data_IF_983572612551
#
_entry.id   IF_983572612551
#
_cell.length_a   1.000
_cell.length_b   1.000
_cell.length_c   1.000
_cell.angle_alpha   90.00
_cell.angle_beta   90.00
_cell.angle_gamma   90.00
#
_symmetry.space_group_name_H-M   'P 1'
#
loop_
_entity.id
_entity.type
_entity.pdbx_description
1 polymer ?
#
# COMPACT_ATOMS: atom_id res chain seq x y z
N UNK A 1 7.07 3.79 -22.88
CA UNK A 1 7.78 2.80 -22.77
C UNK A 1 9.33 3.06 -22.44
N UNK A 2 9.97 2.41 -21.86
CA UNK A 2 11.17 2.51 -21.25
C UNK A 2 11.83 1.65 -22.39
N UNK A 3 13.13 2.26 -22.84
CA UNK A 3 14.22 1.68 -23.96
C UNK A 3 16.08 1.75 -23.27
N UNK A 4 16.02 0.99 -23.69
CA UNK A 4 17.57 0.86 -23.35
C UNK A 4 18.46 1.75 -23.63
N UNK A 5 19.07 2.20 -22.18
CA UNK A 5 19.65 3.88 -22.59
C UNK A 5 21.18 3.39 -23.29
N UNK A 6 21.62 2.07 -24.32
CA UNK A 6 22.75 1.82 -24.37
C UNK A 6 22.84 1.37 -25.82
N UNK A 7 21.44 0.49 -25.83
CA UNK A 7 21.29 -0.05 -27.61
C UNK A 7 19.98 0.57 -28.06
N UNK A 8 18.94 1.45 -27.55
CA UNK A 8 18.05 1.71 -28.04
C UNK A 8 16.79 0.55 -28.10
N UNK A 9 16.74 -0.45 -27.46
CA UNK A 9 16.31 -1.99 -27.08
C UNK A 9 14.97 -1.76 -26.66
N UNK A 10 13.69 -2.48 -27.33
CA UNK A 10 12.76 -2.19 -25.85
C UNK A 10 12.41 -3.60 -25.31
N UNK A 11 13.45 -4.44 -25.52
CA UNK A 11 13.18 -5.96 -25.22
C UNK A 11 13.92 -5.42 -23.82
N UNK A 12 14.13 -5.53 -22.22
CA UNK A 12 13.75 -4.94 -20.82
C UNK A 12 12.96 -6.14 -20.27
N UNK A 13 14.17 -6.90 -19.58
CA UNK A 13 13.32 -7.51 -17.88
C UNK A 13 14.08 -7.14 -16.96
N UNK A 14 13.39 -7.74 -15.97
CA UNK A 14 13.61 -7.01 -14.86
C UNK A 14 14.40 -8.18 -13.61
N UNK A 15 14.91 -7.95 -13.43
CA UNK A 15 16.19 -9.40 -12.80
C UNK A 15 15.79 -8.94 -10.91
N UNK A 16 15.69 -10.30 -10.28
CA UNK A 16 15.26 -10.81 -9.04
C UNK A 16 15.79 -9.71 -8.28
N UNK A 17 16.84 -9.05 -7.94
CA UNK A 17 17.32 -7.84 -7.68
C UNK A 17 16.70 -6.42 -7.87
N UNK A 18 15.89 -6.36 -8.64
CA UNK A 18 15.08 -5.21 -8.96
C UNK A 18 15.62 -4.14 -10.12
N UNK A 19 16.36 -4.71 -10.80
CA UNK A 19 17.21 -4.05 -11.50
C UNK A 19 16.80 -4.26 -13.23
N UNK A 20 16.44 -3.53 -14.66
CA UNK A 20 16.20 -3.55 -15.55
C UNK A 20 17.30 -3.76 -16.77
N UNK A 21 17.29 -5.06 -16.60
CA UNK A 21 18.25 -5.78 -17.69
C UNK A 21 17.53 -5.73 -19.46
N UNK A 22 18.47 -5.02 -20.53
CA UNK A 22 18.29 -5.21 -21.68
C UNK A 22 18.62 -6.69 -22.61
N UNK A 23 17.51 -7.63 -22.73
CA UNK A 23 17.53 -8.49 -23.48
C UNK A 23 18.92 -9.31 -24.77
N UNK A 24 18.65 -7.53 -25.33
CA UNK A 24 19.71 -7.74 -26.20
C UNK A 24 21.00 -7.48 -26.20
N UNK A 25 21.51 -6.34 -25.12
CA UNK A 25 23.29 -6.11 -24.89
C UNK A 25 23.33 -6.53 -23.51
N UNK A 26 22.23 -6.55 -22.77
CA UNK A 26 22.64 -7.43 -21.30
C UNK A 26 22.94 -6.22 -20.38
N UNK A 27 22.76 -4.98 -20.91
CA UNK A 27 23.45 -3.65 -19.68
C UNK A 27 22.05 -3.97 -18.81
N UNK A 28 22.55 -3.75 -17.59
CA UNK A 28 22.00 -3.46 -16.42
C UNK A 28 21.69 -1.73 -15.83
N UNK A 29 20.41 -1.77 -15.39
CA UNK A 29 20.13 0.11 -14.92
C UNK A 29 19.59 -0.11 -13.84
N UNK A 30 19.48 0.74 -12.91
CA UNK A 30 18.52 1.16 -11.56
C UNK A 30 16.94 1.07 -12.34
N UNK A 31 16.34 0.55 -11.25
CA UNK A 31 14.68 1.11 -11.71
C UNK A 31 14.78 2.69 -11.05
N UNK A 32 15.00 3.39 -11.62
CA UNK A 32 14.68 4.93 -11.47
C UNK A 32 13.84 5.39 -10.12
N UNK A 33 14.49 5.59 -8.95
CA UNK A 33 13.60 5.51 -7.72
C UNK A 33 12.02 6.45 -7.60
N UNK A 34 11.72 7.17 -8.78
CA UNK A 34 10.49 7.42 -8.79
C UNK A 34 9.24 6.11 -9.48
N UNK A 35 9.91 4.98 -10.00
CA UNK A 35 8.98 4.17 -10.22
C UNK A 35 9.02 3.06 -8.91
N UNK A 36 10.11 3.13 -8.03
CA UNK A 36 10.44 2.27 -6.95
C UNK A 36 9.08 2.80 -6.02
N UNK A 37 9.25 4.30 -5.72
CA UNK A 37 8.36 4.76 -4.71
C UNK A 37 6.70 4.44 -4.62
N UNK A 38 6.55 4.32 -6.10
CA UNK A 38 4.93 4.31 -5.90
C UNK A 38 4.61 2.64 -5.42
N UNK A 39 5.46 1.75 -5.72
CA UNK A 39 5.40 0.00 -5.14
C UNK A 39 5.64 -0.29 -4.03
N UNK A 40 6.61 0.22 -3.64
CA UNK A 40 6.88 0.58 -1.90
C UNK A 40 5.85 0.70 -1.35
N UNK A 41 5.16 2.40 -1.50
CA UNK A 41 4.28 3.17 -1.09
C UNK A 41 3.16 2.03 -0.87
N UNK A 42 2.37 1.71 -1.41
CA UNK A 42 1.53 0.63 -2.09
C UNK A 42 2.21 -0.89 -1.42
N UNK A 43 2.93 -1.02 -1.14
CA UNK A 43 3.60 -2.67 -0.85
C UNK A 43 3.69 -1.91 1.04
N UNK A 44 3.81 -0.66 1.55
CA UNK A 44 3.98 -0.32 2.60
C UNK A 44 2.41 -0.39 3.54
N UNK A 45 1.46 0.06 3.05
CA UNK A 45 0.31 0.16 2.79
C UNK A 45 -0.59 -0.95 3.03
N UNK A 46 -0.43 -2.21 2.08
CA UNK A 46 -0.75 -3.55 2.16
C UNK A 46 -0.12 -4.10 3.47
N UNK A 47 1.48 -4.02 3.69
CA UNK A 47 1.89 -4.64 4.92
C UNK A 47 0.98 -4.05 6.39
N UNK A 48 0.68 -3.07 6.36
CA UNK A 48 -0.03 -2.53 7.61
C UNK A 48 -1.19 -2.86 7.33
N UNK A 49 -1.81 -2.85 6.35
CA UNK A 49 -3.29 -3.62 6.19
C UNK A 49 -3.11 -4.60 6.63
N UNK A 50 -2.50 -5.50 6.45
CA UNK A 50 -2.18 -7.07 6.69
C UNK A 50 -1.98 -7.41 8.35
N UNK A 51 -1.35 -6.31 9.03
CA UNK A 51 -0.72 -6.03 10.27
C UNK A 51 -2.33 -6.53 11.26
N UNK A 52 -3.17 -5.15 10.68
CA UNK A 52 -4.36 -4.53 11.39
C UNK A 52 -6.10 -5.43 10.58
N UNK A 53 -5.77 -6.29 9.82
CA UNK A 53 -7.00 -6.59 8.77
C UNK A 53 -7.91 -7.52 9.65
N UNK A 54 -7.35 -8.20 10.91
CA UNK A 54 -8.14 -9.28 11.28
C UNK A 54 -9.02 -8.34 13.29
N UNK A 55 -8.49 -7.14 13.26
CA UNK A 55 -9.01 -6.34 14.16
C UNK A 55 -10.41 -6.29 13.90
N UNK A 56 -11.47 -6.56 15.00
CA UNK A 56 -12.69 -6.19 14.70
C UNK A 56 -13.54 -4.74 15.30
N UNK A 57 -12.91 -4.26 15.99
CA UNK A 57 -12.75 -2.94 16.29
C UNK A 57 -11.62 -2.05 16.55
N UNK A 58 -11.96 -0.66 15.98
CA UNK A 58 -10.32 -0.22 15.54
C UNK A 58 -11.00 1.43 16.37
N UNK A 59 -10.16 1.90 16.74
CA UNK A 59 -10.61 3.20 17.19
C UNK A 59 -9.67 4.52 15.92
N UNK A 60 -10.61 5.21 14.89
CA UNK A 60 -9.77 5.97 14.27
C UNK A 60 -8.73 6.74 14.72
N UNK A 61 -8.85 7.25 15.50
CA UNK A 61 -8.34 8.68 16.03
C UNK A 61 -6.85 7.58 16.69
N UNK A 62 -6.65 6.75 17.54
CA UNK A 62 -5.33 5.71 17.56
C UNK A 62 -4.97 5.40 16.64
N UNK A 63 -5.39 4.63 15.84
CA UNK A 63 -5.11 4.26 14.50
C UNK A 63 -4.60 5.15 13.67
N UNK A 64 -5.38 6.14 13.26
CA UNK A 64 -4.17 7.20 12.56
C UNK A 64 -2.86 7.98 13.00
N UNK A 65 -2.77 8.16 14.25
CA UNK A 65 -1.43 8.70 15.29
C UNK A 65 -0.45 7.67 15.26
N UNK A 66 -0.84 6.61 15.01
CA UNK A 66 0.33 4.71 15.07
C UNK A 66 0.79 4.89 13.93
N UNK A 67 -0.23 5.04 12.44
CA UNK A 67 0.36 4.93 11.60
C UNK A 67 0.72 6.28 10.94
N UNK A 68 0.33 7.64 11.25
CA UNK A 68 1.34 8.71 10.76
C UNK A 68 2.39 8.56 11.49
N UNK A 69 2.71 8.01 12.70
CA UNK A 69 3.98 7.89 13.30
C UNK A 69 5.20 6.98 12.54
N UNK A 70 4.30 5.85 11.94
CA UNK A 70 5.20 5.03 10.97
C UNK A 70 5.67 6.27 9.30
N UNK A 71 5.17 7.47 9.76
CA UNK A 71 5.53 8.16 7.88
C UNK A 71 4.31 8.05 7.07
N UNK A 72 3.33 7.32 7.47
CA UNK A 72 2.14 7.26 6.37
C UNK A 72 1.61 8.53 6.15
N UNK A 73 0.77 8.75 5.37
CA UNK A 73 0.41 10.22 4.81
C UNK A 73 -1.20 9.94 5.59
N UNK A 74 -1.43 10.99 6.06
CA UNK A 74 -2.93 10.60 7.39
C UNK A 74 -4.01 10.66 6.35
N UNK A 75 -4.67 10.82 4.94
CA UNK A 75 -5.66 10.47 3.79
C UNK A 75 -5.06 8.87 3.52
N UNK A 76 -4.26 8.74 2.95
CA UNK A 76 -3.54 6.87 3.04
C UNK A 76 -4.10 6.25 4.42
N UNK A 77 -3.56 6.66 5.57
CA UNK A 77 -3.82 5.79 6.79
C UNK A 77 -5.68 6.11 7.27
N UNK A 78 -6.51 7.06 6.75
CA UNK A 78 -7.91 7.23 6.82
C UNK A 78 -8.36 5.98 5.97
N UNK A 79 -7.67 5.88 4.81
CA UNK A 79 -8.07 4.76 3.68
C UNK A 79 -7.83 3.29 4.11
N UNK A 80 -6.85 3.18 4.96
CA UNK A 80 -6.52 1.96 5.49
C UNK A 80 -7.55 1.71 6.20
N UNK A 81 -7.62 2.44 7.45
CA UNK A 81 -8.81 2.25 8.18
C UNK A 81 -10.53 2.00 8.03
N UNK A 82 -10.74 2.85 6.94
CA UNK A 82 -11.87 2.18 6.28
C UNK A 82 -11.92 1.36 5.99
N UNK A 83 -10.55 0.62 5.26
CA UNK A 83 -10.76 -0.85 4.50
C UNK A 83 -11.09 -2.28 5.83
N UNK A 84 -10.33 -1.21 6.44
CA UNK A 84 -10.14 -2.65 7.63
C UNK A 84 -11.76 -2.30 8.79
N UNK A 85 -12.47 -1.54 8.67
CA UNK A 85 -13.48 -1.65 9.45
C UNK A 85 -14.42 -2.00 8.57
N UNK A 86 -14.85 -1.64 7.32
CA UNK A 86 -15.56 -2.40 6.21
C UNK A 86 -14.82 -4.20 6.40
N UNK A 87 -13.68 -4.70 6.37
CA UNK A 87 -13.40 -5.90 6.31
C UNK A 87 -14.21 -6.55 7.64
N UNK A 88 -14.38 -6.05 8.88
CA UNK A 88 -15.01 -6.08 10.69
C UNK A 88 -15.98 -6.00 10.62
N UNK A 89 -16.50 -5.55 9.50
CA UNK A 89 -18.43 -5.56 9.23
C UNK A 89 -18.61 -6.69 8.94
N UNK A 90 -18.12 -7.32 7.40
CA UNK A 90 -18.37 -8.85 7.64
C UNK A 90 -18.33 -9.47 8.57
N UNK A 91 -19.65 -9.91 9.08
CA UNK A 91 -19.84 -11.32 9.77
C UNK A 91 -20.39 -10.88 11.29
N UNK A 92 -20.31 -9.43 11.19
CA UNK A 92 -21.13 -9.17 12.33
C UNK A 92 -22.47 -8.50 12.41
N UNK A 93 -23.36 -8.73 13.69
CA UNK A 93 -24.66 -8.86 14.35
C UNK A 93 -25.32 -7.17 13.81
N UNK A 94 -26.56 -6.74 14.10
CA UNK A 94 -27.18 -5.32 13.97
C UNK A 94 -26.75 -4.62 14.55
N UNK A 95 -26.51 -5.31 15.92
CA UNK A 95 -25.56 -4.09 16.90
C UNK A 95 -24.47 -3.23 16.69
N UNK A 96 -23.72 -4.51 16.54
CA UNK A 96 -21.75 -4.14 16.15
C UNK A 96 -21.59 -3.51 15.22
N UNK A 97 -22.54 -3.40 13.74
CA UNK A 97 -22.57 -3.27 12.67
C UNK A 97 -22.84 -1.46 13.02
N UNK A 98 -23.47 -1.00 13.80
CA UNK A 98 -23.71 0.07 14.09
C UNK A 98 -22.87 0.61 15.06
N UNK A 99 -22.23 0.27 15.87
CA UNK A 99 -20.47 0.39 16.45
C UNK A 99 -19.71 1.02 15.37
N UNK A 100 -19.33 0.12 14.59
CA UNK A 100 -18.86 0.25 13.19
C UNK A 100 -18.74 1.08 12.32
N UNK A 101 -20.26 1.51 12.25
CA UNK A 101 -20.94 2.83 11.41
C UNK A 101 -20.24 3.77 12.19
N UNK A 102 -20.12 4.09 13.48
CA UNK A 102 -19.57 5.46 14.37
C UNK A 102 -18.37 5.42 14.43
N UNK A 103 -17.12 4.33 14.41
CA UNK A 103 -15.85 4.54 14.13
C UNK A 103 -15.74 4.92 12.42
N UNK A 104 -16.45 4.31 11.64
CA UNK A 104 -16.00 4.77 10.03
C UNK A 104 -16.28 6.17 10.01
N UNK A 105 -17.17 6.92 10.82
CA UNK A 105 -17.55 8.19 10.75
C UNK A 105 -16.56 9.34 11.11
N UNK A 106 -16.02 8.45 12.34
CA UNK A 106 -15.20 9.46 12.89
C UNK A 106 -13.82 8.81 11.91
N UNK A 107 -13.79 8.32 10.92
CA UNK A 107 -12.39 8.35 9.96
C UNK A 107 -12.28 8.91 8.66
N UNK A 108 -13.40 9.96 8.88
CA UNK A 108 -14.27 10.84 7.08
C UNK A 108 -13.19 12.04 7.24
#
# INVERSE_FOLDING_TARGET
MSSCPRCGNRDIRLSPSGEYVCAKCGHRWPISEIKINWSYKEFEIEKIYEKFKNIKQIDCEKFLEQITKEGIDREVAKRIARRIIRRGARGLGERERMGQADALSRCL
#
